data_IF_956579329072
#
_entry.id   IF_956579329072
#
_cell.length_a   1.000
_cell.length_b   1.000
_cell.length_c   1.000
_cell.angle_alpha   90.00
_cell.angle_beta   90.00
_cell.angle_gamma   90.00
#
_symmetry.space_group_name_H-M   'P 1'
#
loop_
_entity.id
_entity.type
_entity.pdbx_description
1 polymer ?
#
# COMPACT_ATOMS: atom_id res chain seq x y z
N UNK A 1 -0.47 12.68 -13.61
CA UNK A 1 -1.67 12.93 -12.60
C UNK A 1 -2.25 11.43 -11.70
N UNK A 2 -2.19 12.08 -10.35
CA UNK A 2 -2.67 11.35 -9.66
C UNK A 2 -3.49 10.12 -9.79
N UNK A 3 -3.31 8.65 -9.41
CA UNK A 3 -4.18 7.75 -9.63
C UNK A 3 -4.89 7.74 -8.04
N UNK A 4 -6.20 7.66 -8.08
CA UNK A 4 -6.88 6.99 -6.75
C UNK A 4 -6.76 5.62 -6.57
N UNK A 5 -6.41 5.20 -5.33
CA UNK A 5 -6.39 3.23 -5.54
C UNK A 5 -6.98 2.94 -4.17
N UNK A 6 -7.17 1.33 -3.96
CA UNK A 6 -8.10 1.19 -2.85
C UNK A 6 -6.68 1.57 -1.72
N UNK A 7 -7.26 1.41 -0.07
CA UNK A 7 -6.09 2.03 0.50
C UNK A 7 -6.85 1.10 2.02
N UNK A 8 -5.85 0.12 2.93
CA UNK A 8 -5.92 -0.14 3.97
C UNK A 8 -5.79 0.71 4.70
N UNK A 9 -6.83 1.26 6.09
CA UNK A 9 -6.54 2.17 7.15
C UNK A 9 -6.34 1.26 8.27
N UNK A 10 -5.16 1.39 9.39
CA UNK A 10 -5.17 0.72 10.35
C UNK A 10 -5.73 1.38 11.42
N UNK A 11 -6.84 0.93 12.43
CA UNK A 11 -7.28 1.78 13.46
C UNK A 11 -6.59 2.54 14.76
N UNK A 12 -5.58 1.45 15.01
CA UNK A 12 -4.36 1.44 16.08
C UNK A 12 -3.56 1.72 15.41
N UNK A 13 -2.88 1.74 14.47
CA UNK A 13 -1.38 2.86 14.15
C UNK A 13 -1.59 3.68 13.06
N UNK A 14 -0.61 4.49 12.66
CA UNK A 14 -0.43 5.86 11.94
C UNK A 14 0.09 4.77 10.36
N UNK A 15 -0.69 3.98 10.08
CA UNK A 15 -0.20 3.18 8.42
C UNK A 15 -1.29 3.18 7.47
N UNK A 16 -1.08 3.57 6.35
CA UNK A 16 -1.91 3.07 5.25
C UNK A 16 -1.65 1.90 4.19
N UNK A 17 -1.87 1.23 3.41
CA UNK A 17 -1.36 0.55 2.74
C UNK A 17 -2.06 0.72 1.45
N UNK A 18 -1.35 1.27 0.27
CA UNK A 18 -2.04 1.78 -0.87
C UNK A 18 -1.96 0.59 -1.80
N UNK A 19 -2.80 0.10 -2.44
CA UNK A 19 -2.94 -0.80 -3.28
C UNK A 19 -2.80 -0.74 -4.78
N UNK A 20 -2.40 -1.72 -5.60
CA UNK A 20 -1.98 -1.43 -7.18
C UNK A 20 -2.40 -3.12 -7.62
N UNK A 21 -3.47 -3.11 -8.21
CA UNK A 21 -3.26 -4.58 -9.13
C UNK A 21 -2.39 -5.08 -9.90
N UNK A 22 -1.70 -6.13 -9.77
CA UNK A 22 -0.73 -6.61 -10.79
C UNK A 22 -1.26 -7.56 -11.91
N UNK A 23 -2.63 -8.37 -11.03
CA UNK A 23 -2.83 -9.42 -12.41
C UNK A 23 -4.22 -9.58 -11.35
N UNK A 24 -5.32 -10.92 -11.62
CA UNK A 24 -6.64 -10.71 -11.36
C UNK A 24 -6.51 -11.13 -9.87
N UNK A 25 -5.43 -11.92 -9.36
CA UNK A 25 -5.33 -12.32 -7.79
C UNK A 25 -4.18 -12.08 -7.03
N UNK A 26 -3.58 -11.08 -7.70
CA UNK A 26 -2.39 -10.32 -7.03
C UNK A 26 -2.32 -8.99 -6.83
N UNK A 27 -1.77 -8.44 -5.71
CA UNK A 27 -1.77 -7.03 -5.54
C UNK A 27 -0.31 -6.28 -5.03
N UNK A 28 0.21 -5.60 -5.61
CA UNK A 28 1.60 -4.84 -4.55
C UNK A 28 0.36 -3.72 -3.69
N UNK A 29 1.36 -3.80 -2.54
CA UNK A 29 1.44 -2.80 -1.67
C UNK A 29 2.43 -2.03 -1.51
N UNK A 30 2.04 -0.48 -0.86
CA UNK A 30 2.87 0.46 -0.49
C UNK A 30 2.30 1.07 0.96
N UNK A 31 3.74 0.07 1.74
CA UNK A 31 3.21 1.37 2.96
C UNK A 31 3.62 2.69 3.12
N UNK A 32 2.53 3.41 3.56
CA UNK A 32 3.20 4.45 3.79
C UNK A 32 2.40 5.01 5.32
N UNK A 33 3.78 5.13 5.92
CA UNK A 33 3.39 5.45 7.59
C UNK A 33 4.07 6.82 8.16
N UNK A 34 3.60 7.20 9.36
CA UNK A 34 3.95 8.40 9.72
C UNK A 34 5.63 8.67 9.69
N UNK A 35 6.90 7.80 9.82
CA UNK A 35 7.95 7.57 10.08
C UNK A 35 8.49 7.79 8.17
N UNK A 36 7.79 7.10 7.42
CA UNK A 36 7.84 7.38 5.86
C UNK A 36 8.44 8.14 5.29
N UNK A 37 9.04 9.10 4.85
CA UNK A 37 9.16 10.18 3.63
C UNK A 37 8.77 10.03 2.76
N UNK A 38 8.40 11.16 1.77
CA UNK A 38 7.36 11.35 0.60
C UNK A 38 8.57 10.89 -0.36
N UNK A 39 9.46 10.79 0.48
CA UNK A 39 10.94 10.44 -1.17
C UNK A 39 11.05 8.97 -0.24
N UNK A 40 10.35 7.99 0.39
CA UNK A 40 11.26 6.95 0.65
C UNK A 40 12.05 6.82 2.08
N UNK A 41 12.84 5.67 2.33
CA UNK A 41 12.41 4.35 1.46
C UNK A 41 10.96 3.68 1.88
N UNK A 42 10.15 3.41 0.52
CA UNK A 42 8.88 3.01 0.89
C UNK A 42 9.25 1.31 1.13
N UNK A 43 8.13 1.08 1.69
CA UNK A 43 8.31 -0.75 2.11
C UNK A 43 7.41 -1.50 1.31
N UNK A 44 7.43 -2.30 0.41
CA UNK A 44 6.45 -3.44 -0.60
C UNK A 44 6.08 -4.49 0.01
N UNK A 45 5.16 -4.76 -0.33
CA UNK A 45 4.67 -5.93 0.09
C UNK A 45 3.58 -6.65 -1.55
N UNK A 46 3.53 -8.19 -1.53
CA UNK A 46 2.57 -8.58 -2.53
C UNK A 46 1.40 -9.37 -2.05
N UNK A 47 0.10 -9.12 -1.82
CA UNK A 47 -0.65 -10.45 -2.09
C UNK A 47 -1.34 -11.14 -2.81
N UNK A 48 -1.22 -12.28 -2.00
CA UNK A 48 -2.09 -13.44 -3.62
C UNK A 48 -3.07 -13.58 -3.12
N UNK A 49 -4.23 -14.22 -4.13
CA UNK A 49 -5.42 -15.05 -3.55
C UNK A 49 -5.08 -16.28 -3.55
N UNK A 50 -5.70 -16.91 -1.67
CA UNK A 50 -5.92 -18.25 -1.70
C UNK A 50 -6.85 -18.77 -2.73
#
# INVERSE_FOLDING_TARGET
MLESTTTMIYDGQPIFDHFKKVDDNTLIGVLNGKDVPEEGPFFYFILDRA
#
